data_IF_094997417322
#
_entry.id   IF_094997417322
#
_cell.length_a   1.000
_cell.length_b   1.000
_cell.length_c   1.000
_cell.angle_alpha   90.00
_cell.angle_beta   90.00
_cell.angle_gamma   90.00
#
_symmetry.space_group_name_H-M   'P 1'
#
loop_
_entity.id
_entity.type
_entity.pdbx_description
1 polymer ?
#
# COMPACT_ATOMS: atom_id res chain seq x y z
N UNK A 1 22.64 -15.39 32.56
CA UNK A 1 22.62 -14.71 31.16
C UNK A 1 22.42 -12.99 31.13
N UNK A 2 23.36 -12.39 30.58
CA UNK A 2 23.72 -11.19 30.35
C UNK A 2 23.06 -10.12 29.01
N UNK A 3 21.99 -9.86 29.34
CA UNK A 3 21.76 -9.43 27.81
C UNK A 3 22.24 -7.74 27.71
N UNK A 4 23.15 -7.95 26.66
CA UNK A 4 24.12 -6.60 25.89
C UNK A 4 23.25 -5.94 25.19
N UNK A 5 22.56 -4.61 25.85
CA UNK A 5 22.12 -4.18 24.48
C UNK A 5 22.96 -3.77 23.66
N UNK A 6 22.91 -3.98 22.35
CA UNK A 6 23.70 -3.45 21.12
C UNK A 6 22.95 -1.87 21.11
N UNK A 7 23.20 -0.85 21.40
CA UNK A 7 23.30 0.86 20.91
C UNK A 7 22.68 0.78 19.19
N UNK A 8 21.58 0.63 18.74
CA UNK A 8 21.17 1.32 17.48
C UNK A 8 21.63 2.40 16.99
N UNK A 9 22.56 2.31 15.67
CA UNK A 9 23.20 3.60 15.15
C UNK A 9 21.71 4.41 15.15
N UNK A 10 22.34 5.97 15.18
CA UNK A 10 21.71 7.01 15.03
C UNK A 10 21.28 6.98 13.40
N UNK A 11 20.00 6.53 13.36
CA UNK A 11 19.20 6.69 11.70
C UNK A 11 19.51 8.55 11.25
N UNK A 12 19.64 9.11 10.60
CA UNK A 12 19.40 10.37 9.54
C UNK A 12 18.11 10.76 10.26
N UNK A 13 17.69 12.04 10.30
CA UNK A 13 16.52 12.20 10.66
C UNK A 13 15.79 13.02 9.56
N UNK A 14 16.24 12.56 8.24
CA UNK A 14 15.11 12.77 7.16
C UNK A 14 13.79 12.02 6.95
N UNK A 15 13.28 11.68 8.64
CA UNK A 15 12.06 11.51 8.20
C UNK A 15 10.82 12.15 8.65
N UNK A 16 10.97 13.60 9.03
CA UNK A 16 10.03 14.69 9.01
C UNK A 16 9.43 14.88 7.71
N UNK A 17 9.96 14.88 6.48
CA UNK A 17 9.52 16.05 5.32
C UNK A 17 8.49 15.02 4.76
N UNK A 18 8.38 13.63 5.19
CA UNK A 18 6.93 12.69 5.10
C UNK A 18 5.47 12.92 5.80
N UNK A 19 5.69 13.45 6.48
CA UNK A 19 4.64 13.72 7.50
C UNK A 19 3.24 14.87 7.42
N UNK A 20 3.51 16.10 6.43
CA UNK A 20 2.59 17.05 5.72
C UNK A 20 2.07 16.19 4.56
N UNK A 21 0.78 16.26 4.42
CA UNK A 21 0.04 16.01 3.63
C UNK A 21 0.13 16.12 2.28
N UNK A 22 1.04 17.68 1.87
CA UNK A 22 1.04 17.80 0.81
C UNK A 22 2.92 17.27 0.18
N UNK A 23 3.46 16.24 1.19
CA UNK A 23 4.80 15.81 0.56
C UNK A 23 4.36 14.47 0.81
N UNK A 24 3.14 13.79 0.67
CA UNK A 24 2.74 12.56 -0.02
C UNK A 24 2.41 12.35 -1.36
N UNK A 25 2.74 11.51 -1.98
CA UNK A 25 2.74 11.13 -3.51
C UNK A 25 0.90 10.96 -4.03
N UNK A 26 1.02 12.01 -4.93
CA UNK A 26 -0.14 12.13 -4.72
C UNK A 26 -1.21 10.93 -5.70
N UNK A 27 -2.43 10.81 -5.79
CA UNK A 27 -3.16 9.90 -6.45
C UNK A 27 -3.11 9.79 -7.62
N UNK A 28 -3.01 11.32 -8.74
CA UNK A 28 -2.86 10.60 -10.42
C UNK A 28 -1.19 10.18 -10.41
N UNK A 29 -0.55 10.60 -9.20
CA UNK A 29 1.02 10.07 -9.80
C UNK A 29 1.24 9.16 -9.80
N UNK A 30 2.08 7.98 -11.14
CA UNK A 30 2.43 7.14 -11.62
C UNK A 30 2.62 6.09 -10.61
N UNK A 31 1.87 4.77 -10.81
CA UNK A 31 2.22 3.75 -10.42
C UNK A 31 3.17 2.77 -11.08
N UNK A 32 4.44 2.33 -9.99
CA UNK A 32 5.32 2.18 -10.96
C UNK A 32 4.78 0.60 -10.98
N UNK A 33 5.66 -0.73 -12.24
CA UNK A 33 5.36 -1.72 -12.53
C UNK A 33 6.45 -2.56 -11.24
N UNK A 34 6.29 -3.57 -11.07
CA UNK A 34 7.37 -4.64 -10.46
C UNK A 34 7.83 -5.57 -11.52
N UNK A 35 8.89 -5.83 -11.46
CA UNK A 35 9.60 -6.69 -12.13
C UNK A 35 10.07 -7.91 -11.37
N UNK A 36 9.52 -9.00 -11.73
CA UNK A 36 9.91 -9.99 -11.03
C UNK A 36 11.03 -11.05 -11.65
N UNK A 37 12.04 -10.39 -11.86
CA UNK A 37 13.33 -11.03 -12.14
C UNK A 37 13.83 -12.11 -11.44
N UNK A 38 14.17 -11.95 -10.11
CA UNK A 38 13.98 -12.60 -8.95
C UNK A 38 12.44 -13.22 -7.89
N UNK A 39 13.00 -14.60 -7.59
CA UNK A 39 11.95 -14.82 -6.60
C UNK A 39 11.85 -13.82 -5.60
N UNK A 40 10.11 -13.92 -5.34
CA UNK A 40 10.67 -12.96 -4.08
C UNK A 40 10.98 -13.36 -2.75
N UNK A 41 11.73 -12.92 -1.94
CA UNK A 41 12.05 -13.12 -0.82
C UNK A 41 11.45 -13.88 -0.05
N UNK A 42 10.15 -13.48 -0.10
CA UNK A 42 9.04 -13.88 0.85
C UNK A 42 8.07 -14.84 0.17
N UNK A 43 8.25 -15.22 -0.97
CA UNK A 43 7.11 -16.12 -1.99
C UNK A 43 8.46 -16.34 -3.32
N UNK A 44 8.53 -17.99 -3.40
CA UNK A 44 8.83 -18.34 -4.04
C UNK A 44 8.50 -18.54 -5.13
N UNK A 45 6.78 -18.06 -6.03
CA UNK A 45 6.23 -18.73 -6.95
C UNK A 45 6.29 -16.96 -7.25
N UNK A 46 6.01 -16.95 -8.63
CA UNK A 46 5.54 -15.87 -9.75
C UNK A 46 4.37 -15.36 -9.56
N UNK A 47 3.35 -16.44 -9.19
CA UNK A 47 2.02 -16.42 -9.38
C UNK A 47 1.73 -16.47 -7.58
N UNK A 48 0.91 -15.63 -7.35
CA UNK A 48 0.71 -16.19 -5.74
C UNK A 48 -0.23 -17.05 -5.00
N UNK A 49 -0.58 -17.99 -4.52
CA UNK A 49 -0.56 -19.31 -4.12
C UNK A 49 -2.72 -18.91 -4.14
N UNK A 50 -3.08 -17.35 -3.85
CA UNK A 50 -3.92 -17.25 -3.54
C UNK A 50 -4.73 -17.34 -5.15
N UNK A 51 -4.12 -16.57 -6.30
CA UNK A 51 -4.55 -16.63 -7.01
C UNK A 51 -4.78 -18.31 -8.47
N UNK A 52 -4.03 -19.15 -7.86
CA UNK A 52 -3.96 -20.59 -8.08
C UNK A 52 -4.94 -21.37 -7.58
N UNK A 53 -5.35 -20.83 -6.52
CA UNK A 53 -7.00 -21.78 -5.91
C UNK A 53 -7.96 -20.81 -6.60
N UNK A 54 -8.81 -21.84 -6.56
CA UNK A 54 -10.05 -21.05 -7.39
C UNK A 54 -11.26 -20.65 -5.92
N UNK A 55 -10.46 -19.78 -5.30
CA UNK A 55 -11.33 -19.32 -3.78
C UNK A 55 -12.14 -18.36 -4.25
N UNK A 56 -13.24 -17.88 -3.94
CA UNK A 56 -14.58 -17.48 -4.20
C UNK A 56 -14.03 -16.09 -3.19
N UNK A 57 -13.42 -14.41 -4.26
CA UNK A 57 -12.92 -14.14 -3.83
C UNK A 57 -14.22 -12.77 -2.43
N UNK A 58 -13.53 -13.04 -1.03
CA UNK A 58 -14.60 -12.79 -0.54
C UNK A 58 -14.36 -11.16 -1.19
N UNK A 59 -15.75 -10.51 -0.87
CA UNK A 59 -16.17 -9.35 -1.76
C UNK A 59 -15.82 -8.47 -0.75
N UNK A 60 -14.89 -7.35 -0.56
CA UNK A 60 -14.54 -6.51 0.30
C UNK A 60 -15.72 -6.06 0.56
N UNK A 61 -15.68 -5.45 1.77
CA UNK A 61 -17.29 -4.08 1.75
C UNK A 61 -17.35 -3.49 1.21
N UNK A 62 -18.59 -3.35 0.75
CA UNK A 62 -19.37 -2.10 -0.35
C UNK A 62 -18.50 -0.75 0.33
N UNK A 63 -18.59 -0.40 1.59
CA UNK A 63 -17.54 0.90 2.15
C UNK A 63 -15.85 1.05 1.34
N UNK A 64 -15.79 -0.22 1.06
CA UNK A 64 -13.95 0.20 0.77
C UNK A 64 -13.82 -0.04 -0.57
N UNK A 65 -14.38 -0.35 -1.33
CA UNK A 65 -15.35 -0.73 -2.99
C UNK A 65 -15.62 0.87 -3.32
N UNK A 66 -16.45 1.64 -2.68
CA UNK A 66 -16.95 3.08 -3.07
C UNK A 66 -15.65 3.97 -2.97
N UNK A 67 -14.96 4.14 -1.95
CA UNK A 67 -13.76 5.10 -2.30
C UNK A 67 -12.67 4.24 -3.32
N UNK A 68 -12.38 3.13 -3.32
CA UNK A 68 -11.36 2.73 -4.12
C UNK A 68 -11.25 3.44 -5.90
N UNK A 69 -10.36 3.27 -6.92
CA UNK A 69 -10.64 4.11 -7.36
C UNK A 69 -11.42 3.14 -8.92
N UNK A 70 -11.92 4.09 -9.83
CA UNK A 70 -12.91 4.23 -10.89
C UNK A 70 -12.35 3.09 -11.97
N UNK A 71 -11.13 2.91 -11.93
CA UNK A 71 -10.22 1.93 -12.58
C UNK A 71 -10.93 0.57 -13.00
N UNK A 72 -11.84 0.55 -13.84
CA UNK A 72 -12.34 -1.27 -14.60
C UNK A 72 -11.90 -2.39 -14.19
N UNK A 73 -12.11 -3.19 -13.45
CA UNK A 73 -11.47 -4.64 -13.26
C UNK A 73 -11.50 -5.06 -14.55
N UNK A 74 -9.76 -5.93 -14.52
CA UNK A 74 -9.53 -6.60 -15.99
C UNK A 74 -10.52 -7.07 -16.16
N UNK A 75 -10.73 -7.80 -17.35
CA UNK A 75 -11.58 -8.58 -18.29
C UNK A 75 -11.53 -10.11 -17.52
N UNK A 76 -12.47 -11.21 -17.56
CA UNK A 76 -13.02 -12.31 -17.21
C UNK A 76 -11.56 -12.80 -17.27
N UNK A 77 -11.51 -12.78 -18.91
CA UNK A 77 -10.04 -13.66 -19.44
C UNK A 77 -8.88 -12.96 -19.27
N UNK A 78 -8.73 -12.16 -19.02
CA UNK A 78 -7.43 -11.58 -18.39
C UNK A 78 -6.74 -12.32 -17.65
N UNK A 79 -5.14 -12.50 -17.95
CA UNK A 79 -3.76 -13.14 -17.61
C UNK A 79 -4.27 -13.03 -15.67
N UNK A 80 -3.54 -13.75 -15.23
CA UNK A 80 -3.04 -13.76 -13.71
C UNK A 80 -2.13 -12.23 -13.32
N UNK A 81 -0.98 -12.59 -14.18
CA UNK A 81 -0.77 -10.93 -14.14
C UNK A 81 -1.55 -9.80 -14.09
N UNK A 82 -1.68 -9.42 -15.10
CA UNK A 82 -3.24 -8.82 -15.36
C UNK A 82 -3.54 -8.03 -14.10
N UNK A 83 -4.41 -9.55 -13.78
CA UNK A 83 -5.02 -9.21 -12.24
C UNK A 83 -4.45 -9.28 -11.21
N UNK A 84 -2.92 -9.48 -11.24
CA UNK A 84 -2.62 -9.30 -10.07
C UNK A 84 -1.88 -7.79 -9.54
N UNK A 85 -2.06 -7.30 -10.63
CA UNK A 85 -1.01 -5.89 -11.47
C UNK A 85 -2.05 -5.12 -11.22
N UNK A 86 -3.46 -5.20 -11.34
CA UNK A 86 -4.54 -4.16 -11.25
C UNK A 86 -4.43 -4.26 -9.54
N UNK A 87 -4.78 -5.48 -8.71
CA UNK A 87 -4.80 -5.46 -7.52
C UNK A 87 -3.71 -4.33 -6.61
N UNK A 88 -2.56 -4.74 -7.19
CA UNK A 88 -1.35 -3.69 -6.90
C UNK A 88 -1.58 -2.51 -6.87
N UNK A 89 -1.91 -2.06 -7.70
CA UNK A 89 -2.31 -0.80 -8.22
C UNK A 89 -3.35 0.04 -7.68
N UNK A 90 -4.29 -0.89 -6.92
CA UNK A 90 -5.42 -0.36 -6.26
C UNK A 90 -5.19 -1.21 -4.54
N UNK A 91 -3.75 -1.77 -4.51
CA UNK A 91 -3.38 -1.29 -2.94
C UNK A 91 -2.43 -0.32 -3.03
N UNK A 92 -1.87 0.10 -3.85
CA UNK A 92 -1.19 1.20 -3.96
C UNK A 92 -2.07 2.94 -3.40
N UNK A 93 -2.50 3.20 -4.40
CA UNK A 93 -3.91 3.91 -4.22
C UNK A 93 -4.74 3.91 -2.88
N UNK A 94 -5.05 2.91 -2.30
CA UNK A 94 -5.41 2.59 -1.10
C UNK A 94 -4.62 3.31 -0.16
N UNK A 95 -3.03 2.86 0.02
CA UNK A 95 -2.40 3.40 0.58
C UNK A 95 -2.22 4.83 0.81
N UNK A 96 -2.18 5.11 -0.71
CA UNK A 96 -1.93 6.51 -0.71
C UNK A 96 -3.04 7.44 -0.66
N UNK A 97 -4.52 7.33 -0.50
CA UNK A 97 -5.71 7.75 0.41
C UNK A 97 -5.54 7.30 2.23
N UNK A 98 -5.30 6.16 2.45
CA UNK A 98 -4.85 6.31 3.80
C UNK A 98 -4.11 7.12 4.68
N UNK A 99 -2.85 7.16 4.22
CA UNK A 99 -1.32 8.05 3.90
C UNK A 99 -2.48 9.16 4.65
N UNK A 100 -3.10 9.83 3.60
CA UNK A 100 -3.26 11.18 3.67
C UNK A 100 -4.54 11.75 4.84
N UNK A 101 -5.38 10.77 4.59
CA UNK A 101 -6.54 10.35 5.99
C UNK A 101 -5.82 10.89 7.37
N UNK A 102 -4.89 9.72 7.55
CA UNK A 102 -3.60 9.77 8.39
C UNK A 102 -3.27 11.12 8.84
N UNK A 103 -2.35 11.52 7.97
CA UNK A 103 -1.97 13.05 8.04
C UNK A 103 -2.98 14.19 8.11
N UNK A 104 -3.95 14.16 7.41
CA UNK A 104 -4.85 15.06 7.72
C UNK A 104 -5.77 14.85 9.27
N UNK A 105 -5.91 13.65 9.01
CA UNK A 105 -6.53 13.90 10.82
C UNK A 105 -5.89 13.50 11.88
N UNK A 106 -4.48 13.60 11.91
CA UNK A 106 -3.41 14.39 12.97
C UNK A 106 -2.83 15.68 12.77
N UNK A 107 -3.42 16.45 11.83
CA UNK A 107 -3.05 17.74 11.91
C UNK A 107 -4.16 18.54 12.78
N UNK A 108 -5.20 17.93 12.13
CA UNK A 108 -6.74 18.02 12.90
C UNK A 108 -7.07 18.42 14.17
N UNK A 109 -6.41 16.93 14.97
CA UNK A 109 -6.15 16.62 16.22
C UNK A 109 -5.06 17.55 16.98
N UNK A 110 -3.96 17.89 16.44
CA UNK A 110 -2.82 19.07 16.80
C UNK A 110 -3.21 20.07 17.05
N UNK A 111 -4.38 20.51 15.79
CA UNK A 111 -4.57 21.81 15.78
C UNK A 111 -5.80 22.21 17.07
N UNK A 112 -6.90 20.96 17.30
CA UNK A 112 -7.50 20.83 18.46
C UNK A 112 -6.91 20.98 19.47
N UNK A 113 -5.51 20.22 20.21
CA UNK A 113 -5.56 20.25 21.51
C UNK A 113 -3.83 21.74 21.54
N UNK A 114 -4.15 22.22 20.14
CA UNK A 114 -3.49 23.71 20.45
C UNK A 114 -4.07 24.94 20.64
N UNK A 115 -5.38 24.57 20.48
CA UNK A 115 -6.45 25.78 21.10
C UNK A 115 -6.73 25.39 22.04
#
# INVERSE_FOLDING_TARGET
MSNTAMPHPNMPQSTRRRYSPENLIGMEDPTQPRRYITPSVTSRKDIPSIYLKNRRTSQPSDEEDDELTEEQPPSANATDQEKIEWKRRQNTLAARRSRRKKALYTQQLEETLRG
#
